data_IF_753034454095
#
_entry.id   IF_753034454095
#
_cell.length_a   1.000
_cell.length_b   1.000
_cell.length_c   1.000
_cell.angle_alpha   90.00
_cell.angle_beta   90.00
_cell.angle_gamma   90.00
#
_symmetry.space_group_name_H-M   'P 1'
#
loop_
_entity.id
_entity.type
_entity.pdbx_description
1 polymer ?
#
# COMPACT_ATOMS: atom_id res chain seq x y z
N UNK A 1 -3.12 40.70 -13.05
CA UNK A 1 -2.33 39.54 -13.57
C UNK A 1 -2.71 38.63 -12.21
N UNK A 2 -3.56 37.69 -12.39
CA UNK A 2 -4.05 36.75 -11.02
C UNK A 2 -2.98 35.83 -10.43
N UNK A 3 -3.33 35.60 -9.33
CA UNK A 3 -1.96 35.23 -8.85
C UNK A 3 -2.11 33.72 -9.19
N UNK A 4 -0.97 33.11 -9.55
CA UNK A 4 -0.63 31.47 -10.43
C UNK A 4 -0.80 30.90 -9.07
N UNK A 5 -2.09 30.43 -8.81
CA UNK A 5 -2.15 29.15 -8.26
C UNK A 5 -1.73 27.80 -8.13
N UNK A 6 -0.30 27.41 -6.89
CA UNK A 6 0.47 26.53 -7.00
C UNK A 6 -0.26 25.37 -6.93
N UNK A 7 0.38 24.43 -7.14
CA UNK A 7 -0.19 23.23 -6.68
C UNK A 7 1.16 22.24 -6.00
N UNK A 8 1.15 21.26 -5.27
CA UNK A 8 2.10 20.70 -4.37
C UNK A 8 2.13 18.96 -4.39
N UNK A 9 3.41 18.48 -5.33
CA UNK A 9 3.33 17.04 -5.46
C UNK A 9 4.91 16.56 -4.07
N UNK A 10 4.74 15.48 -3.91
CA UNK A 10 5.61 14.33 -3.20
C UNK A 10 6.50 13.73 -4.32
N UNK A 11 7.80 13.70 -3.99
CA UNK A 11 8.99 12.63 -4.99
C UNK A 11 9.57 12.57 -3.49
N UNK A 12 9.37 10.63 -3.13
CA UNK A 12 9.60 10.53 -2.02
C UNK A 12 10.18 8.95 -2.76
N UNK A 13 11.74 9.08 -3.08
CA UNK A 13 12.13 7.23 -3.68
C UNK A 13 12.60 6.73 -2.71
N UNK A 14 12.24 5.09 -2.96
CA UNK A 14 12.90 4.08 -2.26
C UNK A 14 13.89 3.72 -3.27
N UNK A 15 15.58 3.83 -2.88
CA UNK A 15 16.21 3.06 -3.73
C UNK A 15 16.36 0.92 -3.36
N UNK A 16 16.24 1.17 -2.06
CA UNK A 16 16.06 0.22 -1.32
C UNK A 16 14.98 -0.73 -1.91
N UNK A 17 13.94 -0.24 -2.41
CA UNK A 17 12.57 -1.17 -3.52
C UNK A 17 13.32 -1.00 -5.08
N UNK A 18 14.15 -0.25 -5.36
CA UNK A 18 14.49 -0.36 -6.71
C UNK A 18 14.73 0.86 -7.57
N UNK A 19 13.91 1.98 -6.78
CA UNK A 19 14.26 3.68 -6.68
C UNK A 19 15.56 3.92 -7.68
N UNK A 20 15.40 4.89 -8.40
CA UNK A 20 16.81 5.91 -8.14
C UNK A 20 16.58 6.56 -6.92
N UNK A 21 17.93 6.88 -7.00
CA UNK A 21 17.87 7.68 -5.52
C UNK A 21 17.67 9.43 -5.75
N UNK A 22 17.09 10.09 -4.69
CA UNK A 22 16.58 11.67 -4.46
C UNK A 22 17.36 12.21 -5.78
N UNK A 23 18.66 12.56 -6.09
CA UNK A 23 19.36 13.39 -6.39
C UNK A 23 19.37 12.83 -7.94
N UNK A 24 19.52 11.40 -8.52
CA UNK A 24 19.52 11.47 -9.65
C UNK A 24 17.91 11.44 -9.82
N UNK A 25 16.57 11.38 -9.32
CA UNK A 25 15.30 11.53 -10.16
C UNK A 25 15.16 12.93 -10.37
N UNK A 26 15.71 13.85 -9.61
CA UNK A 26 15.92 15.68 -9.59
C UNK A 26 16.63 15.43 -10.95
N UNK A 27 17.81 14.83 -11.15
CA UNK A 27 18.39 14.98 -12.48
C UNK A 27 17.55 14.84 -13.80
N UNK A 28 16.90 13.65 -13.36
CA UNK A 28 16.03 12.97 -14.31
C UNK A 28 14.91 14.19 -15.02
N UNK A 29 13.93 15.17 -13.78
CA UNK A 29 13.21 15.89 -14.01
C UNK A 29 14.19 17.30 -14.61
N UNK A 30 15.16 17.71 -13.83
CA UNK A 30 15.53 18.82 -14.48
C UNK A 30 16.18 18.44 -16.28
N UNK A 31 16.42 17.50 -16.54
CA UNK A 31 16.80 17.17 -18.02
C UNK A 31 15.82 16.83 -19.20
N UNK A 32 14.17 16.65 -17.97
CA UNK A 32 12.87 16.74 -18.58
C UNK A 32 12.86 15.09 -19.02
N UNK A 33 13.33 14.39 -18.29
CA UNK A 33 13.20 12.34 -18.02
C UNK A 33 11.96 12.60 -17.14
N UNK A 34 11.05 11.96 -17.67
CA UNK A 34 10.08 11.41 -16.53
C UNK A 34 10.01 10.29 -16.42
N UNK A 35 10.16 9.79 -15.06
CA UNK A 35 10.29 8.57 -14.08
C UNK A 35 8.73 8.65 -13.86
N UNK A 36 8.15 6.88 -13.23
CA UNK A 36 6.77 6.97 -12.94
C UNK A 36 7.11 7.49 -11.42
N UNK A 37 7.62 7.85 -10.83
CA UNK A 37 7.41 9.31 -9.07
C UNK A 37 7.37 10.19 -10.03
N UNK A 38 8.00 10.66 -10.77
CA UNK A 38 8.06 12.45 -11.63
C UNK A 38 6.64 12.25 -11.50
N UNK A 39 5.70 11.52 -12.45
CA UNK A 39 4.95 11.72 -13.66
C UNK A 39 3.38 11.70 -12.57
N UNK A 40 4.08 10.68 -11.37
CA UNK A 40 2.77 11.23 -10.59
C UNK A 40 2.62 11.92 -9.37
N UNK A 41 3.87 12.34 -9.49
CA UNK A 41 4.12 13.78 -8.35
C UNK A 41 3.76 15.00 -9.38
N UNK A 42 4.30 15.09 -10.55
CA UNK A 42 2.92 16.49 -11.35
C UNK A 42 1.55 16.13 -11.24
N UNK A 43 0.92 14.86 -11.08
CA UNK A 43 -0.12 14.74 -11.34
C UNK A 43 -0.87 15.35 -9.85
N UNK A 44 -0.03 14.74 -9.09
CA UNK A 44 -0.45 15.15 -7.71
C UNK A 44 -0.57 17.26 -7.38
N UNK A 45 0.72 17.37 -8.12
CA UNK A 45 0.41 19.11 -8.16
C UNK A 45 -0.52 19.71 -8.83
N UNK A 46 -1.12 18.68 -10.11
CA UNK A 46 -2.11 19.17 -10.86
C UNK A 46 -3.31 19.15 -10.34
N UNK A 47 -3.39 18.14 -9.57
CA UNK A 47 -4.94 17.91 -9.00
C UNK A 47 -5.05 19.22 -7.98
N UNK A 48 -3.82 19.59 -7.07
CA UNK A 48 -3.62 20.20 -6.00
C UNK A 48 -4.38 21.48 -6.75
N UNK A 49 -3.28 22.10 -7.18
CA UNK A 49 -3.72 22.94 -7.69
C UNK A 49 -4.97 23.25 -8.32
N UNK A 50 -5.55 22.85 -9.39
CA UNK A 50 -6.81 22.56 -9.88
C UNK A 50 -8.08 22.43 -8.60
N UNK A 51 -7.77 22.41 -7.58
CA UNK A 51 -8.96 22.31 -6.71
C UNK A 51 -8.53 23.90 -5.67
N UNK A 52 -7.53 23.74 -5.45
CA UNK A 52 -7.11 25.43 -4.87
C UNK A 52 -7.48 26.57 -5.66
N UNK A 53 -7.36 26.54 -7.28
CA UNK A 53 -7.86 27.56 -8.21
C UNK A 53 -9.56 27.47 -7.83
N UNK A 54 -9.81 26.44 -7.61
CA UNK A 54 -11.44 26.69 -7.38
C UNK A 54 -12.24 27.02 -5.94
N UNK A 55 -10.93 27.11 -5.33
CA UNK A 55 -11.37 27.49 -4.31
C UNK A 55 -11.63 25.99 -3.32
N UNK A 56 -11.48 24.88 -3.48
CA UNK A 56 -12.35 23.48 -2.79
C UNK A 56 -11.64 22.32 -2.30
N UNK A 57 -11.82 21.68 -1.71
CA UNK A 57 -10.75 20.98 -1.34
C UNK A 57 -11.24 19.49 -2.43
N UNK A 58 -9.76 18.60 -1.93
CA UNK A 58 -10.06 17.75 -3.23
C UNK A 58 -10.39 16.37 -2.56
N UNK A 59 -11.16 16.60 -0.66
CA UNK A 59 -11.63 15.58 0.30
C UNK A 59 -13.07 15.93 -0.23
N UNK A 60 -13.67 16.91 -0.31
CA UNK A 60 -15.14 17.20 -0.10
C UNK A 60 -16.17 16.66 -1.36
N UNK A 61 -16.62 15.91 -0.22
CA UNK A 61 -17.34 14.77 -0.68
C UNK A 61 -17.09 12.89 -1.10
N UNK A 62 -15.78 13.17 -0.66
CA UNK A 62 -14.91 12.16 -0.41
C UNK A 62 -14.88 11.45 1.12
N UNK A 63 -14.77 9.93 0.78
CA UNK A 63 -14.74 9.17 1.78
C UNK A 63 -13.73 8.56 1.47
N UNK A 64 -12.76 8.16 2.31
CA UNK A 64 -11.19 7.80 2.35
C UNK A 64 -11.86 6.48 3.02
N UNK A 65 -11.33 5.59 2.97
CA UNK A 65 -11.00 4.02 3.15
C UNK A 65 -10.80 4.12 4.22
N UNK A 66 -10.74 2.89 5.30
CA UNK A 66 -10.22 2.62 6.32
C UNK A 66 -8.71 1.95 6.04
N UNK A 67 -7.96 2.13 6.89
CA UNK A 67 -6.51 1.52 6.63
C UNK A 67 -6.02 0.35 7.38
N UNK A 68 -5.33 -0.56 7.27
CA UNK A 68 -4.56 -1.16 8.08
C UNK A 68 -3.61 -0.38 9.16
N UNK A 69 -2.95 -1.28 9.74
CA UNK A 69 -1.87 -0.77 10.37
C UNK A 69 -0.53 -1.68 10.19
N UNK A 70 0.47 -0.39 9.76
CA UNK A 70 1.89 -1.40 9.64
C UNK A 70 2.74 -1.14 10.57
N UNK A 71 2.93 -2.78 11.33
CA UNK A 71 3.18 -3.31 12.97
C UNK A 71 4.58 -4.03 12.21
N UNK A 72 5.22 -4.34 13.25
CA UNK A 72 6.35 -4.97 13.61
C UNK A 72 6.19 -6.37 14.29
N UNK A 73 6.58 -7.29 14.31
CA UNK A 73 6.57 -8.83 15.08
C UNK A 73 6.49 -8.31 16.55
N UNK A 74 5.71 -8.01 17.27
CA UNK A 74 6.07 -7.34 18.93
C UNK A 74 4.69 -6.72 19.33
N UNK A 75 4.51 -7.31 20.54
CA UNK A 75 3.23 -7.00 21.05
C UNK A 75 2.68 -5.46 21.47
N UNK A 76 3.67 -4.69 21.78
CA UNK A 76 3.63 -2.75 21.40
C UNK A 76 3.26 -2.59 20.59
N UNK A 77 3.97 -2.65 19.29
CA UNK A 77 3.11 -2.38 18.36
C UNK A 77 1.33 -2.62 17.53
N UNK A 78 1.34 -4.12 17.68
CA UNK A 78 0.11 -4.70 18.11
C UNK A 78 -1.10 -3.89 18.90
N UNK A 79 -0.66 -4.07 20.36
CA UNK A 79 -1.73 -3.59 21.19
C UNK A 79 -1.80 -1.75 21.05
N UNK A 80 -0.83 -0.99 20.25
CA UNK A 80 -1.09 0.60 20.06
C UNK A 80 -1.97 0.18 18.96
N UNK A 81 -2.10 -0.69 17.92
CA UNK A 81 -2.83 -0.82 17.06
C UNK A 81 -4.14 -1.41 17.06
N UNK A 82 -4.32 -1.97 18.00
CA UNK A 82 -5.55 -2.43 18.66
C UNK A 82 -6.22 -1.06 19.51
N UNK A 83 -5.46 -0.25 20.27
CA UNK A 83 -5.81 0.34 20.95
C UNK A 83 -6.37 1.97 19.85
N UNK A 84 -5.59 2.23 18.54
CA UNK A 84 -6.18 2.97 17.56
C UNK A 84 -7.26 2.20 17.14
N UNK A 85 -8.16 0.92 17.06
CA UNK A 85 -9.37 0.81 16.38
C UNK A 85 -8.76 -0.27 15.45
N UNK A 86 -7.68 -0.37 15.15
CA UNK A 86 -7.41 -0.65 13.58
C UNK A 86 -7.94 -2.35 13.89
N UNK A 87 -9.00 -2.81 12.72
CA UNK A 87 -9.54 -4.11 12.65
C UNK A 87 -7.60 -5.06 11.85
N UNK A 88 -7.20 -4.92 11.19
CA UNK A 88 -5.93 -4.88 10.54
C UNK A 88 -4.58 -5.03 10.36
N UNK A 89 -3.72 -6.04 10.23
CA UNK A 89 -2.42 -5.48 10.42
C UNK A 89 -1.67 -6.27 9.39
N UNK A 90 -0.30 -4.86 9.17
CA UNK A 90 0.35 -5.66 7.82
C UNK A 90 1.63 -5.66 8.42
N UNK A 91 2.46 -6.77 8.27
CA UNK A 91 3.63 -6.88 8.34
C UNK A 91 4.40 -7.37 7.53
N UNK A 92 6.10 -7.10 8.01
CA UNK A 92 7.30 -7.51 6.98
C UNK A 92 7.56 -9.16 7.13
N UNK A 93 7.37 -9.76 6.53
CA UNK A 93 8.40 -11.45 6.56
C UNK A 93 9.36 -11.88 5.66
N UNK A 94 10.01 -12.74 6.06
CA UNK A 94 10.85 -13.49 4.85
C UNK A 94 12.33 -13.01 5.41
N UNK A 95 12.68 -12.75 6.56
CA UNK A 95 13.80 -12.98 7.56
C UNK A 95 14.14 -14.53 8.08
N UNK A 96 13.17 -14.34 8.69
CA UNK A 96 13.66 -16.01 9.34
C UNK A 96 12.07 -16.72 9.74
N UNK A 97 11.43 -17.28 9.12
CA UNK A 97 10.28 -17.84 8.62
C UNK A 97 9.92 -18.55 10.23
N UNK A 98 10.59 -19.55 10.63
CA UNK A 98 10.72 -20.38 11.79
C UNK A 98 10.21 -19.33 12.71
N UNK A 99 10.96 -18.43 13.25
CA UNK A 99 10.83 -17.74 14.54
C UNK A 99 10.45 -16.73 13.98
N UNK A 100 9.29 -15.91 12.98
CA UNK A 100 8.47 -15.31 12.17
C UNK A 100 7.11 -15.88 12.59
N UNK A 101 6.95 -17.23 12.46
CA UNK A 101 5.57 -18.26 12.09
C UNK A 101 5.33 -18.27 14.07
N UNK A 102 6.15 -18.40 15.03
CA UNK A 102 6.28 -18.54 16.33
C UNK A 102 5.63 -17.58 16.92
N UNK A 103 5.94 -16.31 16.40
CA UNK A 103 5.84 -14.84 16.87
C UNK A 103 4.47 -14.43 16.01
N UNK A 104 4.35 -14.96 15.12
CA UNK A 104 2.66 -14.26 14.21
C UNK A 104 1.61 -15.40 15.18
N UNK A 105 2.10 -16.63 15.44
CA UNK A 105 1.17 -17.63 16.46
C UNK A 105 0.38 -16.95 17.63
N UNK A 106 1.53 -16.58 18.49
CA UNK A 106 1.86 -16.05 19.78
C UNK A 106 0.99 -14.72 19.67
N UNK A 107 1.41 -13.68 18.72
CA UNK A 107 0.44 -12.51 18.90
C UNK A 107 -0.80 -12.48 18.14
N UNK A 108 -1.13 -13.53 17.15
CA UNK A 108 -2.79 -13.66 16.51
C UNK A 108 -3.38 -14.61 18.02
N UNK A 109 -2.94 -15.28 19.02
CA UNK A 109 -3.33 -16.21 20.27
C UNK A 109 -3.75 -14.81 20.86
N UNK A 110 -2.90 -13.64 21.25
CA UNK A 110 -2.85 -12.19 21.91
C UNK A 110 -3.92 -11.28 21.70
N UNK A 111 -3.68 -11.18 20.17
CA UNK A 111 -5.02 -10.24 19.44
C UNK A 111 -6.23 -11.00 18.48
N UNK A 112 -6.51 -11.84 18.60
CA UNK A 112 -7.49 -12.64 18.04
C UNK A 112 -8.23 -11.83 17.15
N UNK A 113 -8.57 -10.48 17.06
CA UNK A 113 -9.55 -9.58 16.14
C UNK A 113 -8.85 -9.63 15.19
N UNK A 114 -7.27 -9.32 14.75
CA UNK A 114 -7.27 -9.02 13.85
C UNK A 114 -6.99 -9.71 12.70
N UNK A 115 -7.60 -9.39 11.82
CA UNK A 115 -6.99 -9.93 10.17
C UNK A 115 -5.39 -9.30 9.59
N UNK A 116 -5.41 -10.37 9.42
CA UNK A 116 -3.72 -10.47 8.69
C UNK A 116 -3.38 -10.10 7.56
N UNK A 117 -2.22 -9.16 7.05
CA UNK A 117 -1.83 -8.97 5.76
C UNK A 117 0.19 -9.11 5.47
N UNK A 118 0.50 -9.61 4.58
CA UNK A 118 1.85 -10.06 4.77
C UNK A 118 2.45 -9.90 3.87
N UNK A 119 4.00 -9.28 3.74
CA UNK A 119 4.29 -8.72 2.86
C UNK A 119 5.92 -9.49 2.78
N UNK A 120 6.28 -10.41 1.74
CA UNK A 120 7.38 -11.07 1.53
C UNK A 120 8.51 -10.37 0.88
N UNK A 121 8.22 -9.45 -0.71
CA UNK A 121 9.28 -8.46 -1.09
C UNK A 121 9.75 -9.26 -2.18
N UNK A 122 9.33 -10.62 -2.66
CA UNK A 122 9.63 -11.66 -3.36
C UNK A 122 11.06 -12.33 -2.61
N UNK A 123 11.36 -12.24 -1.62
CA UNK A 123 12.29 -12.73 -0.27
C UNK A 123 12.17 -14.00 -0.28
N UNK A 124 11.07 -15.09 -0.74
CA UNK A 124 11.17 -16.35 -0.25
C UNK A 124 10.77 -17.20 -1.90
N UNK A 125 10.65 -18.58 -1.85
CA UNK A 125 10.65 -19.22 -2.66
C UNK A 125 8.58 -19.51 -2.33
N UNK A 126 7.94 -19.89 -3.24
CA UNK A 126 6.46 -20.28 -2.92
C UNK A 126 6.25 -21.77 -2.03
N UNK A 127 7.69 -22.93 -1.97
CA UNK A 127 7.38 -23.98 -1.04
C UNK A 127 8.07 -23.39 0.31
N UNK A 128 9.03 -22.18 0.30
CA UNK A 128 8.82 -21.74 1.98
C UNK A 128 7.50 -21.23 2.77
N UNK A 129 7.13 -20.44 1.90
CA UNK A 129 6.10 -19.53 2.02
C UNK A 129 4.94 -20.76 2.45
N UNK A 130 4.09 -22.00 1.58
CA UNK A 130 3.70 -23.13 1.89
C UNK A 130 4.19 -23.36 3.22
N UNK A 131 5.12 -24.16 3.40
CA UNK A 131 5.79 -24.27 5.05
C UNK A 131 5.44 -23.63 6.25
N UNK A 132 5.66 -21.86 5.48
CA UNK A 132 5.29 -20.98 6.71
C UNK A 132 3.78 -21.09 6.77
N UNK A 133 2.39 -21.24 5.77
CA UNK A 133 1.64 -21.37 6.18
C UNK A 133 0.92 -22.58 6.58
N UNK A 134 1.51 -24.02 6.85
CA UNK A 134 1.38 -24.90 7.49
C UNK A 134 2.03 -24.79 8.69
N UNK A 135 2.66 -24.29 9.32
CA UNK A 135 3.05 -23.70 10.85
C UNK A 135 2.14 -23.08 11.17
N UNK A 136 1.68 -21.98 10.50
CA UNK A 136 0.37 -21.26 11.33
C UNK A 136 -0.60 -21.66 11.83
N UNK A 137 -1.15 -22.80 11.04
CA UNK A 137 -2.56 -23.72 11.40
C UNK A 137 -3.47 -22.97 10.74
N UNK A 138 -4.60 -23.94 9.74
CA UNK A 138 -5.56 -23.75 9.15
C UNK A 138 -6.46 -22.88 9.75
N UNK A 139 -7.06 -22.17 10.92
CA UNK A 139 -7.93 -21.18 11.38
C UNK A 139 -6.80 -19.77 11.53
N UNK A 140 -5.61 -19.81 11.26
CA UNK A 140 -4.74 -18.46 11.54
C UNK A 140 -5.10 -18.00 9.95
N UNK A 141 -4.72 -19.33 9.20
CA UNK A 141 -4.78 -18.81 7.39
C UNK A 141 -5.94 -18.51 7.10
N UNK A 142 -6.95 -18.61 7.90
CA UNK A 142 -8.48 -17.55 7.30
C UNK A 142 -8.58 -16.49 7.89
N UNK A 143 -7.69 -16.14 8.79
CA UNK A 143 -7.57 -14.45 9.04
C UNK A 143 -6.39 -14.00 8.26
N UNK A 144 -5.94 -14.48 6.84
CA UNK A 144 -5.28 -13.90 6.07
C UNK A 144 -5.78 -13.05 5.15
N UNK A 145 -5.90 -11.76 5.02
CA UNK A 145 -6.02 -11.46 3.76
C UNK A 145 -5.56 -11.27 2.53
N UNK A 146 -4.59 -11.33 2.33
CA UNK A 146 -3.85 -11.65 1.27
C UNK A 146 -2.01 -11.65 1.86
N UNK A 147 -1.38 -12.52 0.66
CA UNK A 147 0.21 -12.02 1.03
C UNK A 147 0.98 -11.48 -0.23
N UNK A 148 1.29 -10.14 -0.08
CA UNK A 148 2.02 -9.51 -0.90
C UNK A 148 3.24 -10.22 -1.26
N UNK A 149 3.52 -10.38 -2.94
CA UNK A 149 4.92 -10.81 -3.43
C UNK A 149 5.58 -12.33 -2.38
N UNK A 150 4.58 -13.07 -2.28
CA UNK A 150 4.67 -13.92 -1.16
C UNK A 150 5.77 -15.06 -2.26
N UNK A 151 6.09 -14.99 -3.18
CA UNK A 151 6.90 -16.05 -4.06
C UNK A 151 8.44 -15.23 -4.60
N UNK A 152 9.50 -15.81 -5.59
CA UNK A 152 11.10 -15.57 -5.85
C UNK A 152 10.34 -14.67 -7.42
N UNK A 153 10.94 -14.04 -7.76
CA UNK A 153 10.82 -13.28 -9.08
C UNK A 153 11.01 -14.25 -10.29
N UNK A 154 11.50 -15.71 -9.66
CA UNK A 154 11.16 -16.78 -11.07
C UNK A 154 9.96 -17.68 -11.17
N UNK A 155 9.25 -17.24 -10.44
CA UNK A 155 7.99 -18.01 -9.82
C UNK A 155 7.18 -17.68 -10.24
N UNK A 156 5.40 -17.99 -10.86
CA UNK A 156 4.53 -17.42 -11.69
C UNK A 156 3.70 -18.12 -10.54
N UNK A 157 2.88 -17.93 -9.30
CA UNK A 157 1.50 -18.82 -8.65
C UNK A 157 0.57 -18.32 -9.43
N UNK A 158 -0.31 -19.47 -9.37
CA UNK A 158 -1.56 -18.73 -9.70
C UNK A 158 -2.83 -18.02 -8.67
N UNK A 159 -1.84 -17.28 -8.60
CA UNK A 159 -2.91 -15.91 -7.38
C UNK A 159 -3.12 -16.53 -6.01
N UNK A 160 -3.26 -17.90 -5.69
CA UNK A 160 -3.43 -18.75 -4.27
C UNK A 160 -2.47 -19.67 -4.02
N UNK A 161 -2.09 -19.63 -2.96
CA UNK A 161 -1.36 -20.60 -2.26
C UNK A 161 -2.41 -20.92 -0.67
N UNK A 162 -2.18 -22.67 -0.45
CA UNK A 162 -3.57 -23.13 0.28
C UNK A 162 -4.73 -22.46 0.72
N UNK A 163 -5.39 -21.49 -0.62
CA UNK A 163 -6.24 -20.80 -0.07
C UNK A 163 -6.19 -19.53 0.40
N UNK A 164 -5.32 -19.23 0.61
CA UNK A 164 -4.75 -17.54 1.25
C UNK A 164 -4.40 -16.85 -0.12
N UNK A 165 -5.35 -15.85 -0.23
CA UNK A 165 -4.67 -14.95 -1.64
C UNK A 165 -3.43 -14.30 -1.71
N UNK A 166 -3.08 -14.27 -3.14
CA UNK A 166 -1.75 -13.59 -3.46
C UNK A 166 -2.04 -12.22 -4.02
N UNK A 167 -1.46 -11.07 -3.73
CA UNK A 167 -1.21 -10.07 -3.67
C UNK A 167 -0.06 -9.68 -4.71
N UNK A 168 0.04 -8.49 -5.53
CA UNK A 168 1.31 -8.21 -6.22
C UNK A 168 1.30 -6.56 -6.31
N UNK A 169 2.62 -5.99 -5.87
CA UNK A 169 2.69 -4.91 -5.83
C UNK A 169 4.08 -4.77 -6.55
N UNK A 170 4.95 -5.43 -6.51
CA UNK A 170 5.98 -4.54 -7.17
C UNK A 170 6.18 -4.37 -8.85
N UNK A 171 4.98 -5.47 -8.95
CA UNK A 171 4.48 -5.87 -11.00
C UNK A 171 3.53 -5.81 -11.34
N UNK A 172 2.68 -4.58 -10.47
CA UNK A 172 1.12 -4.42 -11.15
C UNK A 172 0.83 -4.16 -12.73
N UNK A 173 0.24 -5.03 -13.22
CA UNK A 173 -0.01 -5.04 -14.54
C UNK A 173 -1.47 -4.78 -14.79
N UNK A 174 -1.65 -4.27 -15.93
CA UNK A 174 -3.55 -4.00 -16.47
C UNK A 174 -3.68 -5.61 -16.74
N UNK A 175 -3.23 -5.76 -17.65
CA UNK A 175 -3.49 -6.93 -18.81
C UNK A 175 -3.09 -8.23 -17.50
N UNK A 176 -2.91 -8.44 -16.60
CA UNK A 176 -2.87 -10.00 -15.63
C UNK A 176 -3.70 -9.82 -14.70
N UNK A 177 -4.64 -10.69 -14.90
CA UNK A 177 -5.79 -11.08 -14.33
C UNK A 177 -5.78 -12.09 -13.18
N UNK A 178 -4.31 -12.98 -13.20
CA UNK A 178 -4.11 -13.27 -12.53
C UNK A 178 -4.01 -13.63 -10.99
N UNK A 179 -3.95 -12.68 -10.50
CA UNK A 179 -3.94 -12.29 -8.82
C UNK A 179 -5.02 -11.63 -8.47
N UNK A 180 -5.61 -11.98 -7.54
CA UNK A 180 -6.61 -11.15 -6.84
C UNK A 180 -7.05 -9.98 -6.59
N UNK A 181 -5.34 -9.65 -5.96
CA UNK A 181 -5.44 -8.42 -5.47
C UNK A 181 -3.99 -7.99 -5.63
N UNK A 182 -4.34 -6.14 -6.05
CA UNK A 182 -3.28 -5.52 -6.86
C UNK A 182 -3.49 -4.35 -5.23
N UNK A 183 -1.79 -4.15 -4.82
CA UNK A 183 -1.23 -3.19 -4.39
C UNK A 183 -0.87 -2.15 -5.39
N UNK A 184 -1.94 -1.09 -4.82
CA UNK A 184 -1.62 0.40 -5.53
C UNK A 184 -1.24 1.35 -4.63
N UNK A 185 -0.01 1.80 -5.55
CA UNK A 185 0.75 3.25 -5.36
C UNK A 185 0.53 4.25 -5.42
N UNK A 186 -0.12 5.17 -5.17
CA UNK A 186 -0.67 6.33 -6.15
C UNK A 186 0.70 7.19 -6.52
N UNK A 187 1.29 6.93 -5.96
CA UNK A 187 3.07 7.36 -5.92
C UNK A 187 4.31 6.84 -6.77
N UNK A 188 3.69 5.86 -7.43
CA UNK A 188 4.43 5.21 -8.69
C UNK A 188 3.55 4.59 -9.46
N UNK A 189 2.05 3.70 -9.24
CA UNK A 189 1.20 3.43 -10.11
C UNK A 189 0.14 4.53 -10.81
N UNK A 190 -0.15 4.05 -12.03
CA UNK A 190 -1.20 5.08 -12.91
C UNK A 190 -2.48 4.25 -12.31
N UNK A 191 -3.10 4.93 -10.97
CA UNK A 191 -3.88 4.25 -10.41
C UNK A 191 -5.47 4.16 -10.88
N UNK A 192 -5.88 4.91 -12.20
CA UNK A 192 -6.70 5.13 -12.73
C UNK A 192 -7.13 3.49 -13.44
N UNK A 193 -6.19 3.67 -14.48
CA UNK A 193 -5.89 2.68 -15.51
C UNK A 193 -5.78 1.21 -14.66
N UNK A 194 -5.48 1.13 -13.67
CA UNK A 194 -5.49 -0.22 -12.70
C UNK A 194 -6.99 -0.63 -12.07
N UNK A 195 -7.63 0.48 -11.45
CA UNK A 195 -8.70 0.10 -11.28
C UNK A 195 -10.13 0.12 -12.11
N UNK A 196 -9.88 0.64 -13.56
CA UNK A 196 -10.41 0.10 -14.29
C UNK A 196 -10.26 -0.80 -14.93
N UNK A 197 -9.05 -1.49 -15.28
CA UNK A 197 -8.92 -3.10 -15.16
C UNK A 197 -9.10 -3.93 -14.21
N UNK A 198 -9.05 -3.55 -13.19
CA UNK A 198 -9.68 -4.68 -11.74
C UNK A 198 -11.20 -4.43 -12.20
N UNK A 199 -11.41 -3.56 -12.13
CA UNK A 199 -13.24 -3.68 -12.14
C UNK A 199 -13.71 -4.38 -13.23
N UNK A 200 -12.86 -4.73 -14.60
CA UNK A 200 -13.06 -5.49 -15.45
C UNK A 200 -12.82 -7.17 -14.96
N UNK A 201 -11.65 -7.06 -14.43
CA UNK A 201 -11.35 -8.34 -14.23
C UNK A 201 -11.88 -9.11 -12.86
N UNK A 202 -12.80 -8.29 -12.10
CA UNK A 202 -12.90 -9.12 -10.81
C UNK A 202 -11.94 -8.61 -9.76
N UNK A 203 -11.30 -7.97 -10.14
CA UNK A 203 -9.82 -8.13 -8.75
C UNK A 203 -10.18 -7.11 -7.72
N UNK A 204 -10.02 -7.02 -6.71
CA UNK A 204 -9.47 -6.13 -5.32
C UNK A 204 -8.40 -4.95 -5.83
N UNK A 205 -8.67 -4.15 -5.76
CA UNK A 205 -7.49 -3.16 -5.41
C UNK A 205 -7.23 -2.62 -3.84
N UNK A 206 -5.79 -2.59 -3.39
CA UNK A 206 -5.91 -2.12 -2.03
C UNK A 206 -4.90 -1.02 -2.40
N UNK A 207 -5.32 0.38 -2.14
CA UNK A 207 -4.59 1.34 -2.17
C UNK A 207 -3.17 1.43 -1.01
N UNK A 208 -2.09 1.63 -1.51
CA UNK A 208 -1.21 2.34 -0.23
C UNK A 208 -0.66 3.23 -0.55
N UNK A 209 -0.40 3.97 0.34
CA UNK A 209 0.94 4.84 0.92
C UNK A 209 2.21 4.67 0.18
N UNK A 210 3.36 5.17 0.16
CA UNK A 210 4.47 5.06 -0.34
C UNK A 210 5.52 5.03 0.86
N UNK A 211 5.14 4.49 2.21
CA UNK A 211 5.91 5.32 2.73
C UNK A 211 6.55 6.68 2.82
N UNK A 212 5.95 7.66 1.97
CA UNK A 212 6.42 9.00 1.87
C UNK A 212 5.85 9.87 2.58
N UNK A 213 6.28 11.01 2.32
CA UNK A 213 5.37 12.14 2.98
C UNK A 213 4.06 12.36 3.38
N UNK A 214 3.48 13.39 4.27
CA UNK A 214 2.02 13.09 4.61
C UNK A 214 1.24 13.97 3.16
N UNK A 215 2.04 14.72 2.65
CA UNK A 215 1.44 15.27 0.93
C UNK A 215 1.35 13.81 0.60
N UNK A 216 2.07 12.60 0.06
CA UNK A 216 2.01 11.67 -0.20
C UNK A 216 0.82 10.81 -0.28
N UNK A 217 0.94 10.39 1.44
CA UNK A 217 -0.16 9.89 1.92
C UNK A 217 -1.08 10.31 1.47
N UNK A 218 -1.52 11.70 1.49
CA UNK A 218 -2.90 12.55 1.54
C UNK A 218 -3.40 12.40 0.37
N UNK A 219 -2.37 12.47 -0.93
CA UNK A 219 -3.13 11.90 -2.48
C UNK A 219 -3.54 10.34 -2.42
N UNK A 220 -2.55 9.67 -1.83
CA UNK A 220 -3.28 8.11 -1.76
C UNK A 220 -4.33 8.03 -0.79
N UNK A 221 -4.67 8.48 0.08
CA UNK A 221 -6.03 8.73 0.64
C UNK A 221 -7.11 9.29 -0.66
N UNK A 222 -6.78 10.61 -1.15
CA UNK A 222 -7.77 11.24 -1.86
C UNK A 222 -8.06 10.20 -2.99
N UNK A 223 -6.93 9.49 -3.37
CA UNK A 223 -6.94 8.53 -5.01
C UNK A 223 -8.21 7.32 -4.07
N UNK A 224 -7.88 6.80 -3.20
CA UNK A 224 -8.35 5.41 -2.70
C UNK A 224 -9.78 5.66 -2.27
N UNK A 225 -10.28 6.94 -2.08
CA UNK A 225 -11.52 7.61 -1.81
C UNK A 225 -12.21 8.35 -2.95
N UNK A 226 -11.48 8.55 -3.85
CA UNK A 226 -11.92 8.73 -5.54
C UNK A 226 -12.66 7.25 -6.44
N UNK A 227 -11.35 6.37 -5.99
CA UNK A 227 -11.86 4.67 -6.37
C UNK A 227 -12.79 4.53 -6.09
N UNK A 228 -13.05 4.63 -4.57
CA UNK A 228 -14.20 3.64 -3.81
C UNK A 228 -15.41 4.40 -4.07
N UNK A 229 -15.44 5.92 -4.32
CA UNK A 229 -16.61 6.46 -4.74
C UNK A 229 -17.23 5.83 -6.23
N UNK A 230 -16.16 5.82 -6.88
CA UNK A 230 -16.60 5.59 -8.62
C UNK A 230 -16.78 3.81 -8.42
N UNK A 231 -16.22 2.81 -7.85
CA UNK A 231 -15.84 1.87 -8.25
C UNK A 231 -15.73 0.52 -6.64
N UNK A 232 -17.11 0.59 -5.78
CA UNK A 232 -17.30 0.66 -4.61
C UNK A 232 -16.89 -0.63 -4.41
N UNK A 233 -16.97 -1.59 -5.32
CA UNK A 233 -16.72 -3.20 -5.75
C UNK A 233 -15.29 -3.80 -5.38
N UNK A 234 -14.65 -2.66 -5.58
CA UNK A 234 -12.51 -2.38 -6.44
C UNK A 234 -12.04 -2.36 -4.92
N UNK A 235 -12.17 -1.37 -4.18
CA UNK A 235 -11.50 -1.23 -3.12
C UNK A 235 -12.10 -1.22 -1.58
N UNK A 236 -11.48 -1.51 -0.44
CA UNK A 236 -12.24 -1.54 0.83
C UNK A 236 -11.11 -0.94 1.61
N UNK A 237 -10.60 -2.09 2.58
CA UNK A 237 -9.63 -1.58 3.89
C UNK A 237 -8.19 -1.24 2.76
N UNK A 238 -7.51 -0.26 2.99
CA UNK A 238 -6.30 0.27 2.34
C UNK A 238 -5.32 0.08 2.94
N UNK A 239 -4.00 0.71 3.12
CA UNK A 239 -3.34 0.77 4.09
C UNK A 239 -2.15 2.41 3.81
N UNK A 240 -2.82 3.32 3.85
CA UNK A 240 -2.96 4.81 3.53
C UNK A 240 -2.02 5.28 4.93
N UNK A 241 -1.84 4.55 6.11
CA UNK A 241 -1.64 5.40 7.69
C UNK A 241 0.21 4.83 7.29
N UNK A 242 0.91 5.78 6.91
CA UNK A 242 2.45 5.36 7.42
C UNK A 242 3.13 6.36 8.44
N UNK A 243 2.83 7.69 8.41
CA UNK A 243 3.23 8.42 9.33
C UNK A 243 4.14 8.29 10.27
N UNK A 244 3.40 7.44 11.08
CA UNK A 244 3.84 7.23 12.61
C UNK A 244 5.19 6.35 12.46
N UNK A 245 5.35 5.91 11.37
CA UNK A 245 7.16 5.09 11.19
C UNK A 245 7.93 6.71 11.39
N UNK A 246 7.76 7.99 10.86
CA UNK A 246 8.48 8.29 11.19
C UNK A 246 8.44 9.37 12.45
N UNK A 247 9.56 10.68 12.50
CA UNK A 247 9.38 11.53 13.69
C UNK A 247 8.79 12.73 13.20
N UNK A 248 7.30 12.90 14.33
CA UNK A 248 6.87 13.66 14.33
C UNK A 248 6.90 14.95 13.71
N UNK A 249 6.15 15.83 13.02
CA UNK A 249 6.08 17.12 12.23
C UNK A 249 5.09 17.31 12.00
N UNK A 250 5.12 19.07 11.55
CA UNK A 250 3.69 19.84 11.26
C UNK A 250 2.79 19.15 10.57
N UNK A 251 3.29 18.76 9.50
CA UNK A 251 2.64 17.82 8.35
C UNK A 251 1.72 16.75 8.64
N UNK A 252 2.60 15.63 9.74
CA UNK A 252 1.80 14.58 10.31
C UNK A 252 1.07 14.89 11.62
N UNK A 253 1.30 15.89 12.31
CA UNK A 253 -0.03 16.32 13.04
C UNK A 253 -0.93 17.57 12.65
N UNK A 254 -1.18 17.43 11.32
CA UNK A 254 -2.65 18.08 10.72
C UNK A 254 -2.85 16.60 9.79
N UNK A 255 -2.25 15.65 9.66
CA UNK A 255 -3.35 14.41 9.09
C UNK A 255 -4.49 13.87 10.56
N UNK A 256 -4.14 13.94 11.72
CA UNK A 256 -4.92 13.62 12.72
C UNK A 256 -4.02 12.50 13.61
#
# INVERSE_FOLDING_TARGET
MGDDVLGYGCIHPWPELGDLSLDETLACLKNGKITPLIRQALHCAQHDADARRAGVSLFDGITVPLSHATVTLDTESFAKAEAAGFTAVKVKLGRVLPTESERVRSLAEKFPTFRWRFDFNHTRSLAEVERFLHSLGEELCKKIDFMEDAWSESEQPDGLLLGVPLAVDRKVYTDDSKFPVLVVKPAVNDADSIVESAAANGQKVVFTSYMDHPLGQSYAAWKAGLAASLSPSVTGLCGLITHGLFQPNEFTECLG
#
